data_IF_514670320994
#
_entry.id   IF_514670320994
#
_cell.length_a   1.000
_cell.length_b   1.000
_cell.length_c   1.000
_cell.angle_alpha   90.00
_cell.angle_beta   90.00
_cell.angle_gamma   90.00
#
_symmetry.space_group_name_H-M   'P 1'
#
loop_
_entity.id
_entity.type
_entity.pdbx_description
1 polymer ?
#
# COMPACT_ATOMS: atom_id res chain seq x y z
N UNK A 1 2.72 1.16 3.21
CA UNK A 1 2.60 -0.34 3.30
C UNK A 1 3.64 -0.94 3.72
N UNK A 2 5.24 -0.53 3.77
CA UNK A 2 6.30 -1.17 4.10
C UNK A 2 6.42 -0.84 5.50
N UNK A 3 6.16 1.04 6.19
CA UNK A 3 5.75 1.14 7.28
C UNK A 3 4.95 0.81 8.22
N UNK A 4 3.47 0.62 7.52
CA UNK A 4 2.27 -0.03 8.13
C UNK A 4 1.87 -1.11 7.15
N UNK A 5 2.10 -2.80 7.62
CA UNK A 5 1.83 -3.52 6.63
C UNK A 5 0.30 -3.46 7.05
N UNK A 6 -0.61 -2.87 7.65
CA UNK A 6 -1.80 -3.07 8.46
C UNK A 6 -2.66 -2.49 7.47
N UNK A 7 -2.49 -1.51 6.67
CA UNK A 7 -2.76 -1.12 5.43
C UNK A 7 -3.12 -1.89 4.04
N UNK A 8 -2.40 -3.24 3.99
CA UNK A 8 -2.36 -3.99 3.21
C UNK A 8 -4.03 -4.52 2.98
N UNK A 9 -4.67 -4.39 2.08
CA UNK A 9 -6.00 -5.37 1.94
C UNK A 9 -5.81 -6.75 2.53
N UNK A 10 -6.49 -7.36 3.13
CA UNK A 10 -6.76 -8.95 3.98
C UNK A 10 -5.91 -10.08 2.56
N UNK A 11 -6.26 -9.89 1.66
CA UNK A 11 -5.93 -10.56 0.82
C UNK A 11 -4.26 -10.65 0.37
N UNK A 12 -3.87 -9.51 0.47
CA UNK A 12 -2.12 -9.29 0.69
C UNK A 12 -1.48 -9.38 2.17
N UNK A 13 -2.24 -9.32 2.58
CA UNK A 13 -1.83 -9.65 4.35
C UNK A 13 -1.95 -10.85 4.21
N UNK A 14 -2.56 -11.72 3.85
CA UNK A 14 -2.17 -13.82 3.92
C UNK A 14 -1.26 -13.57 2.78
N UNK A 15 -0.59 -12.68 2.01
CA UNK A 15 0.31 -13.18 1.13
C UNK A 15 1.82 -13.42 1.26
N UNK A 16 1.88 -12.20 2.64
CA UNK A 16 3.13 -11.56 3.19
C UNK A 16 4.17 -12.80 4.18
N UNK A 17 3.17 -13.60 5.06
CA UNK A 17 4.32 -14.65 5.40
C UNK A 17 4.86 -15.92 4.33
N UNK A 18 4.07 -15.81 3.05
CA UNK A 18 4.73 -17.09 2.03
C UNK A 18 5.59 -15.87 0.60
N UNK A 19 5.27 -14.74 0.32
CA UNK A 19 6.28 -14.49 -0.20
C UNK A 19 6.95 -13.11 -0.10
N UNK A 20 6.53 -13.00 1.54
CA UNK A 20 7.59 -11.63 1.71
C UNK A 20 6.70 -10.79 1.60
N UNK A 21 7.30 -9.61 2.57
CA UNK A 21 7.10 -8.30 3.16
C UNK A 21 6.62 -7.50 0.91
N UNK A 22 8.43 -7.22 1.04
CA UNK A 22 8.49 -6.37 -0.03
C UNK A 22 7.80 -6.63 -1.16
N UNK A 23 7.94 -8.12 -1.76
CA UNK A 23 7.22 -8.80 -2.88
C UNK A 23 5.67 -8.75 -2.92
N UNK A 24 5.30 -8.74 -1.48
CA UNK A 24 4.18 -8.88 -1.62
C UNK A 24 2.81 -6.95 -2.10
N UNK A 25 3.59 -5.92 -1.07
CA UNK A 25 3.77 -4.88 -1.32
C UNK A 25 3.61 -4.29 -2.97
N UNK A 26 4.82 -4.95 -3.41
CA UNK A 26 4.85 -4.52 -5.65
C UNK A 26 3.65 -4.78 -5.67
N UNK A 27 3.79 -6.53 -5.58
CA UNK A 27 2.35 -6.73 -6.54
C UNK A 27 0.84 -6.27 -5.66
N UNK A 28 0.91 -5.87 -4.87
CA UNK A 28 -0.22 -5.06 -4.38
C UNK A 28 -0.35 -3.96 -5.12
N UNK A 29 0.90 -3.27 -5.19
CA UNK A 29 1.01 -1.59 -5.92
C UNK A 29 0.36 -1.80 -7.42
N UNK A 30 1.49 -3.25 -8.03
CA UNK A 30 1.35 -3.18 -9.36
C UNK A 30 -0.41 -3.95 -9.86
N UNK A 31 -0.82 -4.55 -8.87
CA UNK A 31 -2.49 -4.79 -9.36
C UNK A 31 -3.54 -3.58 -9.32
N UNK A 32 -3.14 -2.65 -8.88
CA UNK A 32 -3.76 -1.37 -9.34
C UNK A 32 -4.09 -0.62 -10.21
N UNK A 33 -5.66 -0.24 -10.47
CA UNK A 33 -5.88 0.84 -11.35
C UNK A 33 -5.19 2.29 -11.09
N UNK A 34 -5.05 3.01 -12.13
CA UNK A 34 -4.71 4.01 -12.01
C UNK A 34 -5.67 5.00 -11.21
N UNK A 35 -6.90 4.96 -11.36
CA UNK A 35 -7.94 5.82 -10.41
C UNK A 35 -7.88 5.00 -9.22
N UNK A 36 -8.15 3.92 -8.72
CA UNK A 36 -7.61 3.45 -7.66
C UNK A 36 -6.39 4.19 -6.85
N UNK A 37 -5.02 3.93 -7.58
CA UNK A 37 -3.87 5.03 -7.21
C UNK A 37 -3.66 6.39 -6.56
N UNK A 38 -4.58 7.11 -7.56
CA UNK A 38 -4.81 8.33 -7.45
C UNK A 38 -5.82 8.44 -5.72
N UNK A 39 -6.66 7.91 -5.84
CA UNK A 39 -7.81 7.74 -4.45
C UNK A 39 -6.76 7.41 -3.41
N UNK A 40 -6.28 5.95 -3.41
CA UNK A 40 -5.20 6.10 -2.15
C UNK A 40 -4.49 6.68 -1.80
N UNK A 41 -3.51 7.50 -3.01
CA UNK A 41 -2.93 8.03 -2.46
C UNK A 41 -3.54 9.49 -1.87
N UNK A 42 -4.49 10.13 -2.55
CA UNK A 42 -5.34 11.12 -1.86
C UNK A 42 -5.38 10.48 -0.56
N UNK A 43 -6.04 9.73 -0.25
CA UNK A 43 -6.11 9.32 1.37
C UNK A 43 -5.47 9.19 2.42
N UNK A 44 -4.11 8.52 1.79
CA UNK A 44 -2.48 8.59 2.38
C UNK A 44 -2.14 9.99 2.46
N UNK A 45 -2.51 10.78 1.53
CA UNK A 45 -1.36 12.41 1.99
C UNK A 45 -2.76 13.13 2.82
N UNK A 46 -3.85 13.17 2.51
CA UNK A 46 -4.73 14.03 3.48
C UNK A 46 -4.26 13.46 5.15
N UNK A 47 -4.14 12.27 5.34
CA UNK A 47 -2.98 11.76 6.39
C UNK A 47 -2.11 11.14 6.85
N UNK A 48 -1.24 11.87 6.16
CA UNK A 48 -0.07 11.98 6.33
C UNK A 48 0.55 13.02 6.79
N UNK A 49 1.99 12.90 7.48
CA UNK A 49 2.67 13.47 8.09
C UNK A 49 2.86 14.78 6.64
N UNK A 50 2.94 16.20 6.63
CA UNK A 50 3.06 17.17 5.88
C UNK A 50 4.36 17.19 5.84
N UNK A 51 5.02 16.38 4.56
CA UNK A 51 6.69 16.49 3.93
C UNK A 51 6.33 17.67 3.99
N UNK A 52 7.04 19.16 4.36
CA UNK A 52 7.21 20.29 3.62
C UNK A 52 8.57 19.79 3.27
N UNK A 53 8.77 20.52 1.49
CA UNK A 53 9.92 20.35 0.85
C UNK A 53 10.06 21.95 0.95
#
# INVERSE_FOLDING_TARGET
YLVDPTRLGEAATKRVEKEGLHRTVCDYVAGMTDRYLLEEHARLSESGPKIHY
#
